data_IF_421944394038
#
_entry.id   IF_421944394038
#
_cell.length_a   1.000
_cell.length_b   1.000
_cell.length_c   1.000
_cell.angle_alpha   90.00
_cell.angle_beta   90.00
_cell.angle_gamma   90.00
#
_symmetry.space_group_name_H-M   'P 1'
#
loop_
_entity.id
_entity.type
_entity.pdbx_description
1 polymer ?
#
# COMPACT_ATOMS: atom_id res chain seq x y z
N UNK A 1 -18.30 48.94 -23.77
CA UNK A 1 -17.76 47.78 -23.42
C UNK A 1 -16.94 47.63 -22.06
N UNK A 2 -15.66 47.56 -22.25
CA UNK A 2 -14.76 47.29 -21.04
C UNK A 2 -15.31 48.41 -19.88
N UNK A 3 -15.25 49.83 -19.98
CA UNK A 3 -15.04 50.41 -19.17
C UNK A 3 -16.93 50.34 -18.49
N UNK A 4 -17.71 49.92 -18.56
CA UNK A 4 -19.42 50.03 -18.54
C UNK A 4 -18.91 48.49 -17.29
N UNK A 5 -18.60 47.77 -18.36
CA UNK A 5 -18.12 46.38 -17.59
C UNK A 5 -17.37 45.99 -16.57
N UNK A 6 -16.62 46.62 -16.07
CA UNK A 6 -15.60 46.96 -14.69
C UNK A 6 -15.62 47.79 -13.90
N UNK A 7 -16.95 49.27 -14.48
CA UNK A 7 -16.89 49.88 -13.93
C UNK A 7 -15.75 51.02 -13.79
N UNK A 8 -15.19 51.28 -14.83
CA UNK A 8 -14.32 52.45 -14.09
C UNK A 8 -14.42 53.78 -14.49
N UNK A 9 -16.02 53.70 -14.74
CA UNK A 9 -16.63 55.30 -14.94
C UNK A 9 -17.31 55.61 -13.80
N UNK A 10 -17.31 54.81 -12.25
CA UNK A 10 -17.82 54.98 -11.60
C UNK A 10 -17.18 55.81 -10.69
N UNK A 11 -17.97 56.48 -10.03
CA UNK A 11 -17.64 57.20 -8.64
C UNK A 11 -16.81 58.07 -9.45
N UNK A 12 -16.89 58.78 -10.78
CA UNK A 12 -16.32 59.91 -10.80
C UNK A 12 -16.56 61.46 -10.17
N UNK A 13 -15.93 62.32 -10.23
CA UNK A 13 -16.44 63.27 -9.21
C UNK A 13 -16.22 64.47 -10.60
N UNK A 14 -17.70 64.42 -10.19
CA UNK A 14 -18.44 65.77 -11.59
C UNK A 14 -17.95 66.87 -10.79
N UNK A 15 -18.19 67.37 -9.78
CA UNK A 15 -18.01 68.63 -9.30
C UNK A 15 -16.53 69.11 -9.67
N UNK A 16 -15.48 68.34 -9.55
CA UNK A 16 -13.89 68.86 -10.37
C UNK A 16 -14.00 69.35 -11.79
N UNK A 17 -14.81 68.53 -12.57
CA UNK A 17 -15.24 68.90 -14.10
C UNK A 17 -14.80 70.33 -14.14
N UNK A 18 -15.65 71.42 -13.10
CA UNK A 18 -15.52 72.87 -13.68
C UNK A 18 -14.15 73.27 -13.61
N UNK A 19 -13.28 73.07 -12.70
CA UNK A 19 -12.25 73.06 -12.37
C UNK A 19 -10.89 72.66 -12.97
N UNK A 20 -11.17 71.29 -13.38
CA UNK A 20 -10.38 70.23 -14.85
C UNK A 20 -10.73 71.52 -16.50
N UNK A 21 -11.69 72.06 -16.63
CA UNK A 21 -12.00 72.88 -17.30
C UNK A 21 -11.27 74.38 -17.56
N UNK A 22 -11.64 74.51 -16.53
CA UNK A 22 -10.85 75.92 -16.32
C UNK A 22 -8.96 75.40 -16.29
N UNK A 23 -8.70 74.68 -16.27
CA UNK A 23 -7.21 74.15 -16.41
C UNK A 23 -7.08 73.57 -17.70
N UNK A 24 -7.92 73.60 -18.66
CA UNK A 24 -7.57 73.40 -19.60
C UNK A 24 -7.76 71.49 -20.40
N UNK A 25 -8.36 70.89 -19.57
CA UNK A 25 -8.33 69.81 -19.44
C UNK A 25 -10.17 69.45 -19.87
N UNK A 26 -10.59 68.87 -20.84
CA UNK A 26 -11.89 68.47 -21.13
C UNK A 26 -12.34 67.38 -20.46
N UNK A 27 -13.51 67.58 -20.15
CA UNK A 27 -14.35 66.61 -19.43
C UNK A 27 -14.12 64.88 -19.95
N UNK A 28 -13.68 64.98 -20.92
CA UNK A 28 -13.58 63.57 -22.04
C UNK A 28 -12.05 62.83 -21.36
N UNK A 29 -10.83 63.76 -21.27
CA UNK A 29 -9.87 63.16 -20.73
C UNK A 29 -9.98 63.27 -19.36
N UNK A 30 -10.36 64.16 -18.60
CA UNK A 30 -10.45 63.59 -17.49
C UNK A 30 -11.45 62.57 -16.77
N UNK A 31 -11.95 61.95 -17.44
CA UNK A 31 -12.25 60.44 -17.63
C UNK A 31 -11.37 59.38 -17.32
N UNK A 32 -11.01 60.10 -18.85
CA UNK A 32 -9.78 59.34 -19.40
C UNK A 32 -8.61 58.95 -18.36
N UNK A 33 -8.30 59.95 -17.64
CA UNK A 33 -7.56 59.93 -16.61
C UNK A 33 -7.78 58.97 -15.46
N UNK A 34 -9.84 59.33 -15.27
CA UNK A 34 -9.98 58.89 -13.46
C UNK A 34 -10.25 57.26 -14.41
N UNK A 35 -10.17 56.60 -15.40
CA UNK A 35 -10.18 55.14 -15.87
C UNK A 35 -8.87 54.73 -15.61
N UNK A 36 -7.83 55.49 -15.80
CA UNK A 36 -6.66 54.94 -15.57
C UNK A 36 -5.57 55.15 -13.91
N UNK A 37 -6.92 55.73 -13.44
CA UNK A 37 -6.58 55.62 -11.48
C UNK A 37 -6.64 54.26 -10.54
N UNK A 38 -7.24 53.78 -11.44
CA UNK A 38 -8.18 52.57 -10.62
C UNK A 38 -6.97 51.59 -10.02
N UNK A 39 -6.76 51.25 -8.83
CA UNK A 39 -6.04 50.57 -8.38
C UNK A 39 -6.54 48.74 -8.94
N UNK A 40 -5.59 48.28 -9.51
CA UNK A 40 -5.96 47.11 -10.71
C UNK A 40 -5.18 45.62 -9.75
N UNK A 41 -6.27 44.53 -9.33
CA UNK A 41 -5.72 43.32 -8.88
C UNK A 41 -4.48 43.14 -9.70
N UNK A 42 -3.46 42.15 -8.63
CA UNK A 42 -2.31 41.68 -9.35
C UNK A 42 -2.49 39.73 -9.76
N UNK A 43 -1.86 39.98 -10.94
CA UNK A 43 -1.69 38.62 -11.29
C UNK A 43 -1.99 37.40 -10.65
N UNK A 44 -1.47 37.40 -9.30
CA UNK A 44 -1.09 36.46 -8.18
C UNK A 44 -2.78 36.67 -8.26
N UNK A 45 -3.25 37.55 -7.72
CA UNK A 45 -5.38 37.59 -7.64
C UNK A 45 -6.08 36.59 -8.77
N UNK A 46 -5.36 37.31 -9.72
CA UNK A 46 -6.19 37.17 -10.76
C UNK A 46 -6.29 35.33 -10.88
N UNK A 47 -5.35 34.64 -10.82
CA UNK A 47 -5.04 32.74 -11.22
C UNK A 47 -5.90 32.52 -9.89
N UNK A 48 -5.86 33.28 -8.36
CA UNK A 48 -6.77 32.71 -7.35
C UNK A 48 -8.43 32.88 -7.97
N UNK A 49 -8.60 34.09 -8.07
CA UNK A 49 -10.13 34.23 -8.85
C UNK A 49 -10.43 33.10 -9.90
N UNK A 50 -9.68 32.73 -11.08
CA UNK A 50 -9.79 31.98 -11.78
C UNK A 50 -9.65 29.88 -11.13
N UNK A 51 -8.80 30.12 -9.98
CA UNK A 51 -9.17 28.82 -9.61
C UNK A 51 -10.27 28.81 -8.92
N UNK A 52 -11.11 29.43 -7.91
CA UNK A 52 -11.86 29.56 -7.55
C UNK A 52 -13.26 29.79 -8.07
N UNK A 53 -13.01 29.86 -9.29
CA UNK A 53 -14.42 30.01 -10.35
C UNK A 53 -15.14 31.48 -10.04
N UNK A 54 -14.32 32.28 -9.76
CA UNK A 54 -15.19 33.77 -9.12
C UNK A 54 -14.94 34.34 -10.78
N UNK A 55 -14.07 34.34 -11.54
CA UNK A 55 -13.61 34.93 -13.04
C UNK A 55 -13.22 34.05 -13.98
N UNK A 56 -13.51 33.85 -15.32
CA UNK A 56 -13.31 33.42 -15.96
C UNK A 56 -11.95 33.87 -16.74
N UNK A 57 -11.66 32.88 -17.77
CA UNK A 57 -10.16 32.85 -18.78
C UNK A 57 -10.47 34.16 -19.75
N UNK A 58 -11.34 34.63 -19.85
CA UNK A 58 -11.79 36.00 -20.96
C UNK A 58 -11.34 37.34 -19.60
N UNK A 59 -12.09 37.31 -18.85
CA UNK A 59 -11.95 38.71 -17.55
C UNK A 59 -10.54 38.14 -17.02
N UNK A 60 -9.92 37.08 -16.93
CA UNK A 60 -8.02 37.26 -16.86
C UNK A 60 -7.47 37.47 -17.90
N UNK A 61 -8.18 37.53 -18.79
CA UNK A 61 -7.29 38.17 -19.83
C UNK A 61 -7.73 39.93 -20.06
N UNK A 62 -8.44 40.06 -19.86
CA UNK A 62 -9.03 41.92 -20.11
C UNK A 62 -8.03 42.30 -18.44
N UNK A 63 -7.84 41.46 -17.47
CA UNK A 63 -6.96 42.00 -16.63
C UNK A 63 -5.38 41.99 -17.20
N UNK A 64 -5.18 41.10 -17.49
CA UNK A 64 -4.06 40.65 -18.08
C UNK A 64 -3.84 42.44 -19.33
N UNK A 65 -4.73 42.63 -19.97
CA UNK A 65 -4.67 43.87 -20.71
C UNK A 65 -5.23 45.26 -20.24
N UNK A 66 -5.30 45.31 -18.81
CA UNK A 66 -5.27 46.88 -18.25
C UNK A 66 -4.38 46.73 -17.46
N UNK A 67 -3.70 45.68 -16.69
CA UNK A 67 -1.91 45.68 -16.35
C UNK A 67 -0.75 46.05 -17.29
N UNK A 68 -1.51 46.38 -18.87
CA UNK A 68 -0.33 46.74 -19.55
C UNK A 68 0.40 45.36 -19.91
N UNK A 69 0.27 43.85 -19.84
CA UNK A 69 0.61 42.56 -20.17
C UNK A 69 1.04 42.30 -21.74
N UNK A 70 1.73 42.28 -22.00
CA UNK A 70 1.40 42.19 -23.50
C UNK A 70 0.83 40.54 -24.30
N UNK A 71 0.11 40.76 -25.61
CA UNK A 71 -0.66 39.26 -26.13
C UNK A 71 0.00 38.09 -25.97
N UNK A 72 1.31 38.18 -26.61
CA UNK A 72 2.65 37.02 -26.33
C UNK A 72 2.57 36.82 -25.42
N UNK A 73 2.22 37.36 -24.03
CA UNK A 73 2.43 36.22 -22.67
C UNK A 73 1.34 35.86 -21.86
N UNK A 74 0.15 36.46 -22.35
CA UNK A 74 -1.01 36.01 -21.56
C UNK A 74 -0.96 34.73 -22.21
N UNK A 75 -1.35 33.71 -22.83
CA UNK A 75 -1.62 32.76 -23.13
C UNK A 75 -0.62 31.84 -22.03
N UNK A 76 1.10 32.32 -22.21
CA UNK A 76 1.79 31.47 -21.28
C UNK A 76 1.63 31.80 -19.86
N UNK A 77 1.35 32.89 -19.61
CA UNK A 77 1.19 32.90 -18.58
C UNK A 77 -0.24 32.00 -17.48
N UNK A 78 -0.97 32.49 -18.39
CA UNK A 78 -2.39 31.03 -18.34
C UNK A 78 -2.34 29.93 -18.16
N UNK A 79 -0.59 29.40 -19.07
CA UNK A 79 -0.72 28.15 -18.85
C UNK A 79 0.25 27.74 -17.39
N UNK A 80 0.84 28.69 -16.90
CA UNK A 80 1.33 28.23 -15.25
C UNK A 80 0.14 28.51 -14.40
N UNK A 81 -1.01 28.87 -14.86
CA UNK A 81 -1.46 29.45 -13.76
C UNK A 81 -1.89 28.01 -12.22
N UNK A 82 -1.94 27.06 -12.73
CA UNK A 82 -2.03 26.44 -12.37
C UNK A 82 -1.08 25.32 -11.64
N UNK A 83 -1.39 24.66 -10.48
CA UNK A 83 0.21 23.71 -10.05
C UNK A 83 0.16 22.24 -11.06
N UNK A 84 1.42 22.24 -10.73
CA UNK A 84 1.60 21.01 -11.81
C UNK A 84 1.58 19.74 -10.47
N UNK A 85 1.28 18.83 -11.15
CA UNK A 85 1.47 17.41 -10.13
C UNK A 85 2.52 17.59 -9.22
N UNK A 86 2.39 17.01 -7.44
CA UNK A 86 2.94 16.97 -6.58
C UNK A 86 3.95 15.45 -6.97
N UNK A 87 5.51 15.69 -6.91
CA UNK A 87 6.20 14.42 -6.62
C UNK A 87 6.10 13.05 -6.05
N UNK A 88 4.85 13.29 -4.94
CA UNK A 88 4.21 12.18 -3.85
C UNK A 88 3.08 11.48 -4.99
N UNK A 89 2.06 12.35 -5.86
CA UNK A 89 1.18 11.95 -6.37
C UNK A 89 1.76 11.53 -7.83
N UNK A 90 2.58 11.64 -8.56
CA UNK A 90 2.95 11.58 -9.74
C UNK A 90 3.39 9.83 -9.26
N UNK A 91 4.17 9.33 -8.30
CA UNK A 91 4.87 8.06 -8.09
C UNK A 91 3.35 7.82 -7.65
N UNK A 92 2.48 7.86 -7.38
CA UNK A 92 1.12 7.16 -6.65
C UNK A 92 0.28 6.95 -8.29
N UNK A 93 0.11 7.80 -8.78
CA UNK A 93 -0.41 7.34 -9.99
C UNK A 93 0.59 6.67 -11.05
N UNK A 94 1.96 6.88 -11.40
CA UNK A 94 2.55 6.09 -12.00
C UNK A 94 2.27 4.11 -11.19
N UNK A 95 2.40 4.20 -9.94
CA UNK A 95 2.06 2.62 -9.52
C UNK A 95 0.84 2.32 -9.75
N UNK A 96 -0.19 3.22 -9.69
CA UNK A 96 -1.27 2.86 -10.32
C UNK A 96 -1.49 2.40 -11.98
N UNK A 97 -0.99 3.00 -12.46
CA UNK A 97 -0.89 2.49 -13.82
C UNK A 97 -1.57 3.78 -14.62
N UNK A 98 -1.76 4.93 -14.11
CA UNK A 98 -2.44 6.31 -14.63
C UNK A 98 -1.44 7.07 -15.11
N UNK A 99 -0.26 6.98 -14.67
CA UNK A 99 0.61 7.89 -16.02
C UNK A 99 1.68 6.73 -16.63
N UNK A 100 2.20 6.90 -17.41
CA UNK A 100 3.22 5.90 -18.08
C UNK A 100 4.79 6.41 -17.73
N UNK A 101 5.73 5.65 -18.10
CA UNK A 101 6.77 6.08 -17.74
C UNK A 101 7.33 7.51 -18.34
N UNK A 102 6.39 8.27 -19.29
CA UNK A 102 7.07 9.44 -20.38
C UNK A 102 6.45 10.50 -19.52
N UNK A 103 5.13 10.37 -19.08
CA UNK A 103 4.08 11.11 -18.71
C UNK A 103 4.96 11.46 -17.16
N UNK A 104 5.21 10.61 -16.35
CA UNK A 104 6.58 10.43 -14.84
C UNK A 104 7.30 11.82 -15.35
N UNK A 105 8.18 11.39 -16.48
CA UNK A 105 8.94 12.22 -16.39
C UNK A 105 8.69 13.81 -16.66
N UNK A 106 7.52 13.52 -17.74
CA UNK A 106 7.26 15.08 -17.66
C UNK A 106 6.71 15.60 -16.45
N UNK A 107 6.06 14.95 -16.13
CA UNK A 107 4.92 15.98 -14.67
C UNK A 107 6.56 16.26 -13.59
N UNK A 108 7.76 14.82 -13.51
CA UNK A 108 8.52 15.58 -12.97
C UNK A 108 9.64 17.20 -13.30
N UNK A 109 9.28 16.94 -14.92
CA UNK A 109 9.60 18.31 -15.75
C UNK A 109 9.18 19.49 -15.32
N UNK A 110 7.76 19.33 -15.27
CA UNK A 110 7.07 20.43 -14.94
C UNK A 110 7.01 20.68 -13.33
N UNK A 111 7.40 19.75 -12.60
CA UNK A 111 8.17 20.75 -11.35
C UNK A 111 8.84 21.14 -11.51
N UNK A 112 9.89 21.24 -12.57
CA UNK A 112 10.68 22.37 -12.34
C UNK A 112 12.28 21.03 -12.47
N UNK A 113 11.89 19.99 -12.26
CA UNK A 113 13.38 19.15 -12.82
C UNK A 113 13.52 18.94 -13.93
N UNK A 114 15.32 19.78 -14.15
CA UNK A 114 16.02 19.48 -15.19
C UNK A 114 15.58 17.92 -16.34
N UNK A 115 16.04 17.55 -17.45
CA UNK A 115 15.77 16.63 -18.26
C UNK A 115 16.36 15.30 -17.79
N UNK A 116 17.36 15.63 -17.23
CA UNK A 116 18.28 14.55 -16.80
C UNK A 116 18.43 13.99 -15.21
N UNK A 117 17.74 15.19 -14.50
CA UNK A 117 17.10 15.01 -13.01
C UNK A 117 15.29 13.74 -13.04
N UNK A 118 14.80 14.52 -14.02
CA UNK A 118 13.69 13.58 -14.46
C UNK A 118 13.83 12.41 -14.56
N UNK A 119 14.73 12.02 -15.55
CA UNK A 119 15.02 10.98 -16.07
C UNK A 119 15.25 9.77 -14.86
N UNK A 120 16.44 10.53 -13.80
CA UNK A 120 16.68 9.58 -13.07
C UNK A 120 15.11 9.63 -12.16
N UNK A 121 14.92 10.33 -11.26
CA UNK A 121 13.57 10.24 -10.82
C UNK A 121 12.71 9.19 -11.13
N UNK A 122 12.50 9.40 -12.45
CA UNK A 122 11.86 8.49 -12.95
C UNK A 122 11.49 6.93 -12.74
N UNK A 123 13.29 6.52 -12.86
CA UNK A 123 13.69 5.10 -13.02
C UNK A 123 13.84 4.92 -11.46
N UNK A 124 14.07 6.25 -10.67
CA UNK A 124 13.78 5.70 -9.59
C UNK A 124 12.60 5.51 -9.11
N UNK A 125 11.75 5.88 -9.41
CA UNK A 125 10.32 5.55 -8.61
C UNK A 125 9.95 4.18 -9.89
N UNK A 126 9.99 3.74 -10.76
CA UNK A 126 10.19 2.52 -11.07
C UNK A 126 10.63 1.45 -10.25
N UNK A 127 12.15 1.72 -10.11
CA UNK A 127 12.76 0.90 -9.15
C UNK A 127 11.45 0.58 -7.51
N UNK A 128 11.41 1.87 -6.95
CA UNK A 128 10.88 2.30 -5.73
C UNK A 128 9.19 1.24 -5.97
N UNK A 129 8.91 1.33 -6.95
CA UNK A 129 7.25 0.63 -6.87
C UNK A 129 7.40 -0.70 -7.45
N UNK A 130 8.48 -1.34 -7.61
CA UNK A 130 8.87 -2.35 -7.84
C UNK A 130 8.97 -3.24 -6.53
N UNK A 131 9.44 -2.61 -5.76
CA UNK A 131 9.95 -3.22 -4.99
C UNK A 131 9.03 -3.43 -3.43
N UNK A 132 7.67 -2.68 -3.72
CA UNK A 132 6.90 -2.23 -2.82
C UNK A 132 5.87 -3.19 -3.67
N UNK A 133 5.97 -3.97 -4.64
CA UNK A 133 5.01 -5.39 -4.98
C UNK A 133 5.49 -6.64 -4.81
N UNK A 134 6.19 -6.88 -3.71
CA UNK A 134 6.86 -7.46 -3.19
C UNK A 134 5.46 -7.87 -2.19
N UNK A 135 4.60 -8.14 -2.11
CA UNK A 135 3.30 -8.28 -1.37
C UNK A 135 3.31 -9.25 -0.48
N UNK A 136 4.14 -10.62 -0.28
CA UNK A 136 4.17 -11.38 0.59
C UNK A 136 5.18 -11.52 1.54
N UNK A 137 4.28 -11.17 2.78
CA UNK A 137 5.32 -10.68 4.67
C UNK A 137 6.32 -12.43 4.49
N UNK A 138 7.14 -12.36 4.81
CA UNK A 138 7.86 -13.08 5.48
C UNK A 138 7.07 -14.52 6.37
N UNK A 139 6.05 -14.04 6.96
CA UNK A 139 5.28 -15.14 7.18
C UNK A 139 4.27 -15.74 6.16
N UNK A 140 3.51 -15.06 5.32
CA UNK A 140 3.00 -15.90 4.15
C UNK A 140 3.91 -16.92 3.13
N UNK A 141 5.54 -16.61 3.48
CA UNK A 141 6.49 -17.22 2.42
C UNK A 141 6.45 -18.20 3.08
N UNK A 142 6.76 -18.21 4.55
CA UNK A 142 6.89 -19.70 5.17
C UNK A 142 5.67 -20.22 5.67
N UNK A 143 4.39 -19.60 5.53
CA UNK A 143 3.52 -20.32 5.48
C UNK A 143 3.48 -21.30 3.95
N UNK A 144 3.58 -20.68 3.44
CA UNK A 144 3.52 -21.31 1.98
C UNK A 144 4.56 -22.38 1.67
N UNK A 145 5.62 -21.94 1.95
CA UNK A 145 6.67 -23.60 2.19
C UNK A 145 5.96 -24.31 2.87
N UNK A 146 5.48 -24.03 4.68
CA UNK A 146 5.29 -25.48 5.21
C UNK A 146 4.03 -26.26 4.95
N UNK A 147 3.10 -25.09 4.19
CA UNK A 147 1.75 -25.75 3.48
C UNK A 147 2.31 -27.16 1.70
N UNK A 148 3.96 -26.95 1.48
CA UNK A 148 4.48 -27.41 0.15
C UNK A 148 3.76 -26.71 -0.80
N UNK A 149 3.23 -25.37 -0.79
CA UNK A 149 3.39 -24.56 -1.65
C UNK A 149 4.41 -24.34 -2.44
N UNK A 150 5.69 -23.91 -1.85
CA UNK A 150 7.05 -23.40 -2.47
C UNK A 150 7.63 -24.65 -2.31
N UNK A 151 8.82 -24.90 -2.77
CA UNK A 151 10.09 -25.35 -2.88
C UNK A 151 11.52 -24.48 -2.03
N UNK A 152 12.19 -25.41 -1.19
CA UNK A 152 13.17 -24.54 -0.23
C UNK A 152 13.73 -23.18 -1.60
N UNK A 153 14.43 -23.37 -2.69
CA UNK A 153 14.79 -22.89 -3.79
C UNK A 153 13.87 -21.81 -3.54
N UNK A 154 12.23 -21.91 -4.27
CA UNK A 154 11.63 -20.69 -4.56
C UNK A 154 11.17 -19.55 -3.43
N UNK A 155 11.27 -20.13 -1.90
CA UNK A 155 11.28 -19.79 -0.21
C UNK A 155 12.39 -18.72 -0.14
N UNK A 156 13.50 -19.72 -0.70
CA UNK A 156 14.61 -18.75 -0.41
C UNK A 156 14.63 -17.50 -0.84
N UNK A 157 14.70 -17.54 -2.35
CA UNK A 157 14.60 -16.68 -3.28
C UNK A 157 13.89 -15.52 -2.87
N UNK A 158 12.86 -15.72 -2.63
CA UNK A 158 11.58 -14.60 -1.91
C UNK A 158 11.75 -14.40 -0.47
N UNK A 159 12.83 -14.49 -0.06
CA UNK A 159 13.09 -14.20 1.15
C UNK A 159 14.45 -13.14 1.21
N UNK A 160 15.33 -13.87 0.20
CA UNK A 160 16.43 -12.92 0.11
C UNK A 160 15.97 -11.82 -0.51
N UNK A 161 14.81 -11.47 -1.96
CA UNK A 161 14.15 -10.74 -2.21
C UNK A 161 13.24 -9.30 -0.96
N UNK A 162 13.00 -9.91 0.03
CA UNK A 162 12.60 -9.04 1.19
C UNK A 162 13.88 -8.38 1.99
N UNK A 163 15.05 -8.79 1.60
CA UNK A 163 16.16 -8.11 2.37
C UNK A 163 16.88 -8.97 3.29
N UNK A 164 16.54 -10.47 3.56
CA UNK A 164 17.13 -11.29 4.06
C UNK A 164 18.46 -11.68 3.71
N UNK A 165 19.31 -11.96 4.93
CA UNK A 165 20.58 -12.69 3.75
C UNK A 165 20.25 -14.04 3.85
N UNK A 166 21.07 -14.75 2.80
CA UNK A 166 21.24 -15.98 2.15
C UNK A 166 21.25 -16.91 3.34
N UNK A 167 22.17 -16.35 4.40
CA UNK A 167 22.25 -17.45 5.69
C UNK A 167 21.29 -17.29 6.48
N UNK A 168 20.40 -16.19 6.60
CA UNK A 168 19.49 -15.97 7.40
C UNK A 168 18.24 -17.22 6.46
N UNK A 169 17.72 -16.61 5.41
CA UNK A 169 16.55 -17.31 4.90
C UNK A 169 16.64 -18.32 4.77
N UNK A 170 17.84 -19.26 4.41
CA UNK A 170 18.52 -20.94 4.83
C UNK A 170 18.18 -21.26 6.44
N UNK A 171 18.08 -20.51 7.36
CA UNK A 171 18.08 -20.87 8.91
C UNK A 171 16.27 -20.77 8.98
N UNK A 172 15.70 -19.81 8.42
CA UNK A 172 14.26 -19.80 8.76
C UNK A 172 13.76 -21.09 7.78
N UNK A 173 14.09 -21.17 6.75
CA UNK A 173 13.38 -22.21 6.13
C UNK A 173 13.79 -23.97 6.64
N UNK A 174 15.16 -23.99 6.83
CA UNK A 174 15.28 -25.13 7.68
C UNK A 174 14.62 -25.07 9.31
N UNK A 175 13.93 -24.20 9.73
CA UNK A 175 13.42 -23.87 11.04
C UNK A 175 12.17 -24.30 10.72
N UNK A 176 11.63 -24.02 9.17
CA UNK A 176 9.93 -24.36 9.47
C UNK A 176 9.98 -25.95 8.68
N UNK A 177 11.07 -26.89 8.30
CA UNK A 177 11.57 -27.73 8.18
C UNK A 177 11.02 -29.17 9.27
N UNK A 178 12.11 -28.32 10.49
CA UNK A 178 12.14 -29.05 11.40
C UNK A 178 10.62 -28.74 12.33
N UNK A 179 9.88 -27.58 12.15
CA UNK A 179 8.44 -27.88 12.60
C UNK A 179 7.50 -29.17 11.73
N UNK A 180 7.79 -28.95 10.50
CA UNK A 180 6.99 -30.19 9.85
C UNK A 180 7.35 -31.24 10.35
N UNK A 181 8.30 -31.53 10.93
CA UNK A 181 9.22 -33.30 11.07
C UNK A 181 8.69 -33.21 12.36
N UNK A 182 8.17 -32.26 13.73
CA UNK A 182 8.05 -32.31 14.73
C UNK A 182 6.56 -32.64 14.81
N UNK A 183 5.84 -32.33 13.87
CA UNK A 183 4.26 -32.18 14.00
C UNK A 183 3.88 -33.30 13.40
N UNK A 184 4.73 -34.50 12.25
CA UNK A 184 4.60 -35.48 11.62
C UNK A 184 4.50 -36.57 12.75
N UNK A 185 5.75 -36.12 13.78
CA UNK A 185 6.08 -36.86 14.51
C UNK A 185 5.24 -37.19 15.77
N UNK A 186 4.88 -36.48 16.00
CA UNK A 186 3.20 -36.28 17.22
C UNK A 186 2.08 -36.80 16.14
N UNK A 187 1.81 -36.59 15.29
CA UNK A 187 0.60 -37.51 14.90
C UNK A 187 1.02 -39.06 14.71
N UNK A 188 2.46 -39.39 14.40
CA UNK A 188 2.79 -40.68 14.40
C UNK A 188 2.68 -41.35 15.74
N UNK A 189 3.06 -40.64 16.84
CA UNK A 189 2.90 -40.87 18.31
C UNK A 189 1.48 -40.81 18.82
N UNK A 190 0.87 -40.39 18.43
CA UNK A 190 -0.61 -40.46 18.65
C UNK A 190 -1.34 -41.38 17.84
N UNK A 191 -1.23 -41.16 16.65
CA UNK A 191 -1.69 -42.77 15.77
C UNK A 191 -1.33 -44.34 16.98
N UNK A 192 0.32 -44.25 16.91
CA UNK A 192 0.80 -45.47 17.45
C UNK A 192 0.11 -45.47 19.13
N UNK A 193 -0.01 -44.72 20.06
CA UNK A 193 -1.12 -44.93 20.91
C UNK A 193 -2.50 -44.81 20.63
N UNK A 194 -2.96 -44.44 19.83
CA UNK A 194 -3.94 -45.22 19.82
C UNK A 194 -4.02 -47.04 19.05
N UNK A 195 -3.64 -47.67 18.47
CA UNK A 195 -2.64 -48.77 17.85
C UNK A 195 -2.78 -49.47 18.78
N UNK A 196 -1.91 -49.55 19.63
CA UNK A 196 -1.28 -49.90 20.74
C UNK A 196 -2.78 -50.18 21.79
N UNK A 197 -3.22 -48.91 22.41
CA UNK A 197 -4.39 -49.11 23.26
C UNK A 197 -5.57 -49.94 22.46
N UNK A 198 -5.87 -50.25 21.94
CA UNK A 198 -6.85 -50.82 20.56
C UNK A 198 -6.24 -52.26 20.73
N UNK A 199 -5.04 -52.30 21.04
CA UNK A 199 -4.88 -54.09 20.71
C UNK A 199 -4.02 -54.40 19.55
N UNK A 200 -4.29 -53.62 18.78
CA UNK A 200 -3.59 -53.82 16.99
C UNK A 200 -2.39 -53.86 17.33
N UNK A 201 -1.87 -53.34 18.13
CA UNK A 201 0.04 -53.71 17.97
C UNK A 201 0.42 -54.34 19.68
N UNK A 202 2.09 -54.63 19.59
CA UNK A 202 1.90 -55.00 21.23
C UNK A 202 3.04 -54.20 21.14
N UNK A 203 3.34 -54.38 22.64
CA UNK A 203 4.53 -53.52 23.14
C UNK A 203 6.02 -53.57 22.08
N UNK A 204 6.80 -54.27 21.67
CA UNK A 204 7.23 -54.65 21.13
C UNK A 204 7.23 -53.78 20.03
N UNK A 205 6.37 -54.24 18.93
CA UNK A 205 6.12 -53.24 17.84
C UNK A 205 5.87 -52.06 17.87
N UNK A 206 5.17 -51.22 19.40
CA UNK A 206 4.87 -49.33 19.75
C UNK A 206 6.73 -49.52 19.82
N UNK A 207 7.33 -49.86 20.68
CA UNK A 207 8.72 -49.61 20.68
C UNK A 207 9.40 -49.46 19.72
N UNK A 208 9.61 -50.80 18.95
CA UNK A 208 10.33 -49.85 17.28
C UNK A 208 9.83 -49.10 16.73
N UNK A 209 8.50 -48.59 16.98
CA UNK A 209 7.71 -47.40 16.15
C UNK A 209 8.14 -46.12 16.49
N UNK A 210 8.40 -46.37 17.97
CA UNK A 210 9.00 -45.35 18.70
C UNK A 210 10.16 -44.54 18.48
N UNK A 211 11.33 -46.08 18.66
CA UNK A 211 12.54 -46.36 18.26
C UNK A 211 12.90 -45.07 16.72
N UNK A 212 11.71 -45.41 15.89
CA UNK A 212 12.43 -44.94 14.56
C UNK A 212 11.78 -43.53 14.30
N UNK A 213 11.51 -43.10 15.34
CA UNK A 213 11.07 -41.39 15.48
C UNK A 213 12.56 -40.86 15.89
N UNK A 214 13.58 -41.48 16.49
CA UNK A 214 14.62 -40.37 16.95
C UNK A 214 14.23 -40.01 18.45
N UNK A 215 13.60 -40.53 18.73
CA UNK A 215 13.40 -40.08 20.76
C UNK A 215 13.98 -40.58 21.32
N UNK A 216 14.38 -40.00 22.28
CA UNK A 216 15.67 -40.25 23.74
C UNK A 216 14.98 -41.35 24.02
N UNK A 217 15.53 -42.65 24.67
CA UNK A 217 15.26 -43.53 25.26
C UNK A 217 13.89 -43.50 26.48
N UNK A 218 14.55 -42.64 27.36
CA UNK A 218 13.96 -42.06 28.44
C UNK A 218 12.43 -41.40 28.16
N UNK A 219 12.64 -40.76 26.78
CA UNK A 219 10.82 -40.59 26.51
C UNK A 219 9.94 -41.75 26.04
N UNK A 220 10.53 -42.43 25.21
CA UNK A 220 9.87 -43.69 25.23
C UNK A 220 9.24 -44.61 26.27
N UNK A 221 10.45 -44.50 27.08
CA UNK A 221 9.74 -45.05 28.47
C UNK A 221 8.72 -45.06 29.29
N UNK A 222 8.96 -43.91 28.94
CA UNK A 222 8.00 -42.70 29.69
C UNK A 222 6.64 -43.03 29.28
N UNK A 223 6.72 -42.91 27.72
CA UNK A 223 5.39 -43.20 27.00
C UNK A 223 4.66 -44.24 26.75
N UNK A 224 5.45 -45.35 27.04
CA UNK A 224 5.51 -47.01 26.92
C UNK A 224 4.15 -47.10 28.71
N UNK A 225 4.98 -46.56 29.79
CA UNK A 225 4.31 -46.76 30.60
C UNK A 225 3.05 -46.58 30.76
N UNK A 226 2.92 -45.01 30.63
CA UNK A 226 1.91 -44.23 30.39
C UNK A 226 0.87 -44.78 29.80
N UNK A 227 1.09 -45.39 28.35
CA UNK A 227 0.32 -46.16 27.61
C UNK A 227 -0.36 -47.42 28.06
N UNK A 228 0.35 -48.42 29.18
CA UNK A 228 0.02 -49.62 29.47
C UNK A 228 -0.91 -49.31 30.69
N UNK A 229 -0.85 -48.67 31.34
CA UNK A 229 -1.46 -47.72 32.85
C UNK A 229 -2.95 -47.43 32.17
N UNK A 230 -2.99 -46.90 30.82
CA UNK A 230 -4.27 -46.48 30.40
C UNK A 230 -4.58 -47.18 29.70
N UNK A 231 -3.81 -49.00 29.23
CA UNK A 231 -4.62 -49.86 28.84
C UNK A 231 -5.02 -50.32 29.46
N UNK A 232 -4.61 -50.93 30.84
CA UNK A 232 -4.93 -51.47 31.94
C UNK A 232 -6.71 -50.86 32.36
N UNK A 233 -6.36 -49.97 32.90
CA UNK A 233 -7.50 -48.94 33.37
C UNK A 233 -8.90 -48.94 32.54
N UNK A 234 -8.55 -49.14 31.08
CA UNK A 234 -9.34 -48.93 29.97
C UNK A 234 -9.96 -50.44 29.48
N UNK A 235 -9.50 -51.12 30.12
CA UNK A 235 -10.19 -52.77 30.15
C UNK A 235 -11.54 -52.71 30.54
N UNK A 236 -12.54 -52.50 29.94
CA UNK A 236 -13.76 -53.26 30.44
C UNK A 236 -14.09 -54.55 30.83
N UNK A 237 -14.41 -54.42 32.06
CA UNK A 237 -14.47 -55.60 32.89
C UNK A 237 -16.11 -55.40 32.55
N UNK A 238 -16.22 -57.15 32.23
CA UNK A 238 -18.11 -57.17 31.61
C UNK A 238 -18.77 -56.62 33.31
N UNK A 239 -20.03 -55.71 33.14
CA UNK A 239 -20.64 -55.77 34.16
C UNK A 239 -21.52 -57.32 34.38
N UNK A 240 -22.20 -56.96 36.11
CA UNK A 240 -22.56 -58.55 36.36
C UNK A 240 -23.67 -58.62 35.31
N UNK A 241 -24.09 -57.75 35.10
CA UNK A 241 -25.20 -57.66 34.05
C UNK A 241 -24.81 -58.54 32.55
N UNK A 242 -23.68 -58.17 32.29
CA UNK A 242 -22.86 -58.56 30.94
C UNK A 242 -22.58 -60.30 31.39
N UNK A 243 -21.96 -60.58 32.61
CA UNK A 243 -21.42 -61.73 32.92
C UNK A 243 -22.84 -62.57 33.29
N UNK A 244 -23.88 -62.31 33.64
CA UNK A 244 -24.93 -63.30 34.18
C UNK A 244 -25.70 -63.40 32.62
N UNK A 245 -25.49 -62.26 31.29
CA UNK A 245 -25.90 -62.52 29.95
C UNK A 245 -25.11 -63.86 29.23
N UNK A 246 -23.68 -63.47 29.52
CA UNK A 246 -22.49 -64.75 28.98
C UNK A 246 -22.37 -65.98 29.77
N UNK A 247 -22.80 -65.78 31.29
CA UNK A 247 -23.20 -67.95 31.93
C UNK A 247 -24.60 -67.90 30.92
N UNK A 248 -25.98 -67.15 30.74
CA UNK A 248 -26.53 -67.39 30.23
C UNK A 248 -26.78 -68.07 28.61
N UNK A 249 -25.76 -67.73 28.26
CA UNK A 249 -25.61 -67.48 26.72
C UNK A 249 -24.54 -68.77 26.76
N UNK A 250 -23.97 -69.26 27.73
CA UNK A 250 -23.02 -70.48 28.06
C UNK A 250 -21.60 -70.05 27.18
N UNK A 251 -21.46 -68.76 27.10
CA UNK A 251 -20.15 -67.69 26.93
C UNK A 251 -18.67 -68.66 27.82
N UNK A 252 -19.77 -67.88 28.83
CA UNK A 252 -18.68 -68.33 30.01
C UNK A 252 -19.19 -69.36 31.09
#
# INVERSE_FOLDING_TARGET
DMIAHYGYDEEFPEDQVKWLKAQGLSEDWARKYWYAHWETPSIQQGFEMVHRGVIDFKELNDLFRTIEIPPFWRDKLTEIAFLPFTRVDVRRMHKLGVLTDDELMYAYMDAGYAEDKAIKMMEFTKAYNAENEISLTKAQILSGFSDYILTDGEAGDMLVLLGFSADEAGFLISYEEYKRDVKLQTEIIKSTKKRFLLGLEDITATSDTLNQQNLSSKKIDVLLDSWQLEKYDKLKVPTKAELARFLKSNII
#
